data_IF_142119561152
#
_entry.id   IF_142119561152
#
_cell.length_a   1.000
_cell.length_b   1.000
_cell.length_c   1.000
_cell.angle_alpha   90.00
_cell.angle_beta   90.00
_cell.angle_gamma   90.00
#
_symmetry.space_group_name_H-M   'P 1'
#
loop_
_entity.id
_entity.type
_entity.pdbx_description
1 polymer ?
#
# COMPACT_ATOMS: atom_id res chain seq x y z
N UNK A 1 -11.33 -9.18 14.24
CA UNK A 1 -10.12 -8.86 14.30
C UNK A 1 -10.60 -6.93 14.52
N UNK A 2 -9.99 -6.51 14.21
CA UNK A 2 -10.37 -5.14 15.38
C UNK A 2 -9.47 -3.87 15.34
N UNK A 3 -9.81 -3.20 14.53
CA UNK A 3 -9.07 -1.82 13.61
C UNK A 3 -9.53 -0.45 13.39
N UNK A 4 -8.64 0.48 13.72
CA UNK A 4 -9.05 1.62 13.77
C UNK A 4 -7.33 3.01 14.06
N UNK A 5 -7.02 3.27 13.07
CA UNK A 5 -5.74 4.41 13.40
C UNK A 5 -4.41 4.68 14.07
N UNK A 6 -3.89 5.81 14.16
CA UNK A 6 -2.08 6.19 13.93
C UNK A 6 -1.39 6.65 15.47
N UNK A 7 -0.70 6.15 16.13
CA UNK A 7 -0.46 6.40 17.64
C UNK A 7 1.14 6.01 18.04
N UNK A 8 1.67 7.17 18.61
CA UNK A 8 2.86 6.86 19.69
C UNK A 8 3.12 6.88 21.42
N UNK A 9 3.38 6.11 21.94
CA UNK A 9 3.83 5.86 23.32
C UNK A 9 2.91 5.97 24.19
N UNK A 10 2.41 4.66 24.74
CA UNK A 10 1.15 4.44 25.70
C UNK A 10 1.25 3.66 26.98
N UNK A 11 -0.53 3.09 27.33
CA UNK A 11 -0.28 2.14 28.23
C UNK A 11 -1.50 1.31 27.82
N UNK A 12 -2.29 0.50 26.78
CA UNK A 12 -3.18 -0.39 26.84
C UNK A 12 -4.16 0.34 25.94
N UNK A 13 -4.43 -0.59 24.60
CA UNK A 13 -5.59 -0.22 23.15
C UNK A 13 -6.01 -1.10 22.75
N UNK A 14 -7.46 -0.69 21.68
CA UNK A 14 -7.59 -1.80 20.59
C UNK A 14 -8.38 -1.18 19.68
N UNK A 15 -7.90 -1.85 18.90
CA UNK A 15 -8.35 -1.24 17.55
C UNK A 15 -7.55 -0.34 16.90
N UNK A 16 -6.41 -0.48 15.77
CA UNK A 16 -5.86 0.39 15.38
C UNK A 16 -5.46 0.80 14.06
N UNK A 17 -4.70 1.71 13.41
CA UNK A 17 -4.23 1.81 12.42
C UNK A 17 -2.46 1.45 11.99
N UNK A 18 -2.18 1.93 12.70
CA UNK A 18 -0.80 2.56 12.90
C UNK A 18 -0.25 2.65 14.83
N UNK A 19 0.64 2.35 15.09
CA UNK A 19 1.20 2.73 16.21
C UNK A 19 2.67 2.52 16.44
N UNK A 20 3.26 3.30 16.95
CA UNK A 20 4.95 3.34 17.68
C UNK A 20 4.60 3.47 19.04
N UNK A 21 4.25 2.29 20.63
CA UNK A 21 4.48 2.82 21.53
C UNK A 21 3.21 2.31 22.06
N UNK A 22 3.08 0.78 23.35
CA UNK A 22 2.20 0.86 24.20
C UNK A 22 2.53 -0.40 25.22
N UNK A 23 1.67 0.03 26.25
CA UNK A 23 1.62 -1.82 26.84
C UNK A 23 0.47 -2.85 26.67
N UNK A 24 -0.09 -2.18 25.40
CA UNK A 24 -1.50 -3.59 25.27
C UNK A 24 -2.25 -2.94 24.08
N UNK A 25 -2.94 -4.10 23.49
CA UNK A 25 -3.70 -3.54 21.90
C UNK A 25 -4.45 -4.99 22.28
N UNK A 26 -6.48 -4.14 21.52
CA UNK A 26 -7.05 -5.40 21.22
C UNK A 26 -6.52 -5.11 19.45
N UNK A 27 -6.12 -5.43 18.85
CA UNK A 27 -5.67 -5.33 17.20
C UNK A 27 -5.57 -4.18 16.28
N UNK A 28 -5.07 -4.53 15.00
CA UNK A 28 -4.97 -3.36 14.12
C UNK A 28 -4.59 -3.50 12.62
N UNK A 29 -5.04 -2.19 11.65
CA UNK A 29 -4.40 -2.15 10.33
C UNK A 29 -2.73 -2.04 10.56
N UNK A 30 -1.88 -1.39 11.16
CA UNK A 30 -0.72 -1.14 11.61
C UNK A 30 -0.58 -0.96 12.65
N UNK A 31 0.69 -1.18 13.58
CA UNK A 31 1.02 -0.56 14.71
C UNK A 31 2.53 -0.41 14.74
N UNK A 32 3.09 0.21 16.04
CA UNK A 32 4.59 -0.02 16.33
C UNK A 32 4.60 -0.22 17.87
N UNK A 33 5.55 -0.45 18.32
CA UNK A 33 6.04 -0.02 19.78
C UNK A 33 5.07 -0.69 21.13
N UNK A 34 4.44 -1.91 20.95
CA UNK A 34 3.30 -2.36 21.90
C UNK A 34 3.99 -3.36 23.10
N UNK A 35 3.45 -3.42 24.17
CA UNK A 35 3.32 -4.92 24.48
C UNK A 35 1.96 -5.70 24.77
N UNK A 36 1.80 -5.42 23.61
CA UNK A 36 0.30 -6.55 23.16
C UNK A 36 -0.50 -6.10 21.85
N UNK A 37 -0.80 -6.92 21.42
CA UNK A 37 -2.20 -6.56 20.16
C UNK A 37 -2.90 -7.54 19.86
N UNK A 38 -4.25 -7.48 19.90
CA UNK A 38 -5.22 -8.86 19.89
C UNK A 38 -5.91 -8.04 18.64
N UNK A 39 -6.10 -9.11 17.12
CA UNK A 39 -6.57 -9.06 16.13
C UNK A 39 -6.83 -8.21 15.28
N UNK A 40 -5.96 -8.53 14.13
CA UNK A 40 -5.61 -7.57 13.07
C UNK A 40 -6.01 -7.68 11.36
N UNK A 41 -5.55 -6.51 10.34
CA UNK A 41 -4.76 -6.34 9.53
C UNK A 41 -3.03 -6.43 9.73
N UNK A 42 -2.86 -5.51 9.76
CA UNK A 42 -1.25 -5.28 9.53
C UNK A 42 -0.94 -4.37 11.47
N UNK A 43 0.43 -4.80 11.78
CA UNK A 43 0.88 -4.60 13.13
C UNK A 43 2.21 -4.56 13.63
N UNK A 44 3.06 -3.69 14.33
CA UNK A 44 4.43 -3.87 14.44
C UNK A 44 4.59 -3.66 15.69
N UNK A 45 6.02 -3.81 15.86
CA UNK A 45 7.20 -4.42 17.27
C UNK A 45 6.17 -4.66 18.50
N UNK A 46 6.06 -5.60 19.09
CA UNK A 46 5.08 -6.25 20.25
C UNK A 46 5.69 -7.65 20.69
N UNK A 47 4.42 -7.94 21.74
CA UNK A 47 4.61 -9.52 22.75
C UNK A 47 3.23 -9.99 23.43
N UNK A 48 2.56 -11.32 22.82
CA UNK A 48 2.78 -12.52 21.55
C UNK A 48 1.43 -12.76 21.01
N UNK A 49 1.54 -13.18 19.72
CA UNK A 49 0.32 -12.67 18.55
C UNK A 49 -0.49 -14.13 18.74
N UNK A 50 -0.04 -14.74 17.36
CA UNK A 50 -1.12 -15.58 16.75
C UNK A 50 -2.21 -15.27 15.71
N UNK A 51 -1.71 -14.77 14.49
CA UNK A 51 -2.83 -14.91 13.17
C UNK A 51 -1.96 -14.49 12.18
N UNK A 52 -1.98 -12.96 11.57
CA UNK A 52 -1.95 -12.33 10.71
C UNK A 52 -3.10 -12.25 9.63
N UNK A 53 -3.73 -11.19 9.01
CA UNK A 53 -4.12 -11.18 7.27
C UNK A 53 -2.79 -10.83 6.94
N UNK A 54 -2.44 -9.33 7.74
CA UNK A 54 -1.00 -8.80 7.18
C UNK A 54 -0.21 -7.71 7.88
N UNK A 55 0.10 -8.63 9.10
CA UNK A 55 0.58 -8.01 10.15
C UNK A 55 1.92 -7.75 9.74
N UNK A 56 2.17 -6.62 10.99
CA UNK A 56 4.34 -6.38 10.52
C UNK A 56 5.02 -6.25 11.52
N UNK A 57 5.02 -7.27 12.40
CA UNK A 57 5.74 -7.21 13.49
C UNK A 57 4.86 -6.99 14.56
N UNK A 58 3.87 -7.88 15.52
CA UNK A 58 3.53 -7.62 16.71
C UNK A 58 2.57 -8.93 17.48
N UNK A 59 2.08 -8.60 18.77
CA UNK A 59 1.87 -9.91 19.66
C UNK A 59 1.18 -9.80 20.53
N UNK A 60 0.21 -10.13 20.34
CA UNK A 60 -1.24 -10.68 21.97
C UNK A 60 -2.52 -11.18 21.33
N UNK A 61 -2.87 -12.22 20.80
CA UNK A 61 -4.50 -12.25 19.19
C UNK A 61 -5.41 -13.43 19.63
N UNK A 62 -6.44 -13.43 18.55
CA UNK A 62 -7.01 -14.73 18.34
C UNK A 62 -7.45 -14.84 17.06
N UNK A 63 -8.44 -14.09 16.45
CA UNK A 63 -9.21 -15.29 15.15
C UNK A 63 -9.67 -13.54 13.72
N UNK A 64 -9.38 -14.07 12.28
CA UNK A 64 -10.46 -14.32 11.27
C UNK A 64 -10.14 -14.85 10.35
N UNK A 65 -10.17 -14.79 8.89
CA UNK A 65 -10.11 -15.59 7.54
C UNK A 65 -9.78 -14.82 6.88
N UNK A 66 -8.38 -14.70 6.22
CA UNK A 66 -8.28 -13.91 4.76
C UNK A 66 -8.87 -13.76 3.74
N UNK A 67 -8.57 -12.87 2.43
CA UNK A 67 -9.56 -12.29 1.51
C UNK A 67 -8.53 -11.89 -0.07
N UNK A 68 -8.63 -11.64 -1.26
CA UNK A 68 -8.10 -11.55 -2.06
C UNK A 68 -9.34 -10.32 -3.44
N UNK A 69 -8.65 -9.47 -3.62
CA UNK A 69 -9.59 -8.45 -4.36
C UNK A 69 -8.39 -7.84 -5.46
N UNK A 70 -9.44 -7.72 -7.14
CA UNK A 70 -8.78 -7.29 -8.25
C UNK A 70 -9.74 -6.27 -8.53
N UNK A 71 -9.44 -4.89 -8.42
CA UNK A 71 -10.55 -3.79 -8.90
C UNK A 71 -11.60 -4.14 -7.93
N UNK A 72 -11.90 -4.23 -6.60
CA UNK A 72 -12.74 -4.24 -6.05
C UNK A 72 -13.59 -5.57 -5.89
N UNK A 73 -13.23 -6.67 -7.17
CA UNK A 73 -14.03 -7.92 -6.98
C UNK A 73 -13.40 -8.82 -6.09
N UNK A 74 -14.30 -9.39 -5.16
CA UNK A 74 -13.35 -10.36 -4.68
C UNK A 74 -13.03 -11.74 -5.39
N UNK A 75 -12.12 -12.27 -5.71
CA UNK A 75 -11.21 -13.61 -6.34
C UNK A 75 -11.23 -14.67 -5.32
N UNK A 76 -10.61 -15.67 -6.62
CA UNK A 76 -9.64 -17.03 -5.69
C UNK A 76 -8.29 -16.55 -5.95
N UNK A 77 -7.71 -16.71 -4.36
CA UNK A 77 -6.30 -16.60 -3.83
C UNK A 77 -5.43 -16.68 -5.61
N UNK A 78 -5.70 -17.89 -6.66
CA UNK A 78 -5.18 -18.00 -7.58
C UNK A 78 -5.12 -16.51 -8.72
N UNK A 79 -6.53 -16.71 -8.70
CA UNK A 79 -6.92 -15.36 -9.44
C UNK A 79 -6.46 -14.11 -9.31
N UNK A 80 -6.30 -13.85 -8.50
CA UNK A 80 -5.77 -12.86 -7.23
C UNK A 80 -4.15 -12.52 -8.26
N UNK A 81 -3.19 -13.82 -7.71
CA UNK A 81 -2.22 -14.08 -8.33
C UNK A 81 -2.06 -13.90 -9.60
N UNK A 82 -2.53 -14.47 -10.45
CA UNK A 82 -2.56 -14.43 -12.00
C UNK A 82 -2.62 -13.07 -12.60
N UNK A 83 -3.67 -12.37 -12.64
CA UNK A 83 -3.79 -11.01 -12.85
C UNK A 83 -2.57 -10.42 -11.99
N UNK A 84 -2.21 -10.00 -10.97
CA UNK A 84 -0.95 -9.63 -10.33
C UNK A 84 0.19 -9.61 -11.50
N UNK A 85 0.78 -10.86 -11.78
CA UNK A 85 1.77 -11.13 -12.31
C UNK A 85 1.89 -10.47 -13.42
N UNK A 86 0.86 -10.95 -14.48
CA UNK A 86 0.87 -10.61 -15.89
C UNK A 86 0.71 -8.31 -16.20
N UNK A 87 -0.42 -8.14 -15.15
CA UNK A 87 0.36 -6.74 -14.68
C UNK A 87 1.18 -6.09 -14.58
N UNK A 88 2.20 -6.99 -13.73
CA UNK A 88 3.68 -6.51 -13.44
C UNK A 88 4.50 -6.92 -14.93
N UNK A 89 4.64 -7.66 -15.57
CA UNK A 89 4.72 -7.87 -16.76
C UNK A 89 5.02 -7.08 -18.15
N UNK A 90 4.13 -6.19 -18.40
CA UNK A 90 3.41 -5.33 -19.22
C UNK A 90 3.73 -3.69 -18.37
N UNK A 91 3.93 -3.61 -17.12
CA UNK A 91 4.05 -2.22 -16.52
C UNK A 91 5.72 -2.38 -16.74
N UNK A 92 6.79 -3.49 -16.82
CA UNK A 92 7.96 -3.81 -17.38
C UNK A 92 8.45 -2.75 -16.35
N UNK A 93 9.36 -1.97 -16.90
CA UNK A 93 10.52 -0.74 -15.52
C UNK A 93 9.45 0.62 -15.47
N UNK A 94 8.01 0.86 -15.65
CA UNK A 94 7.78 1.99 -15.57
C UNK A 94 7.26 1.94 -13.92
N UNK A 95 7.12 3.27 -13.14
CA UNK A 95 6.25 3.42 -12.24
C UNK A 95 5.95 4.65 -12.12
N UNK A 96 4.62 5.24 -11.20
CA UNK A 96 3.99 6.26 -11.63
C UNK A 96 4.68 7.22 -10.65
N UNK A 97 5.15 8.17 -10.64
CA UNK A 97 5.84 9.34 -10.35
C UNK A 97 5.48 10.71 -9.45
N UNK A 98 4.81 10.51 -8.32
CA UNK A 98 4.32 11.30 -7.91
C UNK A 98 5.34 12.61 -7.42
N UNK A 99 6.32 12.95 -7.63
CA UNK A 99 7.32 13.98 -7.32
C UNK A 99 8.37 14.31 -7.82
N UNK A 100 9.13 15.64 -8.29
CA UNK A 100 10.19 16.42 -9.26
C UNK A 100 11.61 15.46 -8.42
N UNK A 101 11.35 14.70 -7.29
CA UNK A 101 13.16 15.12 -6.97
C UNK A 101 13.76 13.61 -7.98
N UNK A 102 12.72 12.62 -8.54
CA UNK A 102 13.97 11.54 -9.19
C UNK A 102 14.35 12.35 -10.50
N UNK A 103 13.40 13.12 -11.13
CA UNK A 103 14.17 14.30 -12.43
C UNK A 103 15.36 15.29 -12.13
N UNK A 104 15.49 16.01 -10.58
CA UNK A 104 16.35 16.84 -10.10
C UNK A 104 17.64 16.56 -9.14
N UNK A 105 17.24 14.98 -9.18
CA UNK A 105 18.94 14.15 -9.06
C UNK A 105 19.49 14.22 -10.48
N UNK A 106 19.04 13.65 -10.86
CA UNK A 106 19.42 12.89 -12.25
C UNK A 106 19.82 14.33 -12.84
N UNK A 107 19.27 15.60 -12.62
CA UNK A 107 19.76 16.84 -13.48
C UNK A 107 20.53 17.49 -12.88
N UNK A 108 20.95 17.20 -11.17
CA UNK A 108 22.37 18.05 -10.82
C UNK A 108 23.07 16.51 -10.40
N UNK A 109 23.53 16.12 -11.77
CA UNK A 109 24.45 15.21 -11.73
C UNK A 109 24.45 13.79 -10.65
N UNK A 110 23.43 13.57 -10.39
CA UNK A 110 22.90 12.44 -9.51
C UNK A 110 23.65 12.65 -8.35
N UNK A 111 24.08 13.92 -7.39
CA UNK A 111 24.31 14.00 -6.20
C UNK A 111 22.99 14.65 -5.47
N UNK A 112 22.78 14.41 -4.17
CA UNK A 112 21.83 14.72 -3.66
C UNK A 112 22.21 15.48 -2.65
N UNK A 113 23.27 16.04 -2.81
CA UNK A 113 24.09 17.20 -1.97
C UNK A 113 24.18 18.23 -3.32
N UNK A 114 24.16 18.25 -4.30
CA UNK A 114 23.63 19.31 -5.33
C UNK A 114 22.16 19.20 -6.10
N UNK A 115 21.09 17.65 -5.73
CA UNK A 115 20.12 18.10 -5.79
C UNK A 115 19.35 19.07 -4.87
N UNK A 116 18.75 20.39 -5.40
CA UNK A 116 18.26 21.26 -4.45
C UNK A 116 16.30 20.17 -4.10
N UNK A 117 16.84 19.99 -2.77
CA UNK A 117 15.82 19.08 -2.40
C UNK A 117 14.21 20.18 -1.60
N UNK A 118 14.89 21.22 -1.54
CA UNK A 118 14.09 22.72 -1.24
C UNK A 118 12.98 23.31 -2.94
N UNK A 119 13.58 22.04 -3.39
CA UNK A 119 12.65 22.50 -4.95
C UNK A 119 12.29 21.08 -5.33
N UNK A 120 11.97 20.30 -4.34
CA UNK A 120 10.95 19.36 -4.41
C UNK A 120 9.50 19.52 -4.75
N UNK A 121 9.05 19.45 -5.94
CA UNK A 121 7.55 19.67 -5.87
C UNK A 121 6.90 18.23 -5.94
N UNK A 122 5.37 18.22 -5.20
CA UNK A 122 5.07 17.35 -5.71
C UNK A 122 4.47 17.35 -7.39
N UNK A 123 4.36 16.13 -8.06
CA UNK A 123 4.08 16.06 -9.38
C UNK A 123 2.37 15.55 -9.52
N UNK A 124 1.59 16.45 -9.74
CA UNK A 124 0.36 16.11 -10.21
C UNK A 124 -0.21 14.89 -10.54
N UNK A 125 -0.88 13.86 -10.03
CA UNK A 125 -1.51 12.52 -10.02
C UNK A 125 -1.37 12.27 -11.82
N UNK A 126 -1.85 12.81 -12.81
CA UNK A 126 -2.14 13.27 -14.21
C UNK A 126 -1.07 12.59 -14.76
N UNK A 127 0.00 13.76 -14.37
CA UNK A 127 1.80 13.42 -15.08
C UNK A 127 2.15 12.32 -14.44
N UNK A 128 1.70 11.66 -13.15
CA UNK A 128 2.48 10.81 -12.62
C UNK A 128 2.01 9.62 -12.97
N UNK A 129 1.28 9.62 -13.87
CA UNK A 129 0.36 8.38 -13.97
C UNK A 129 0.55 8.21 -16.29
N UNK A 130 0.62 9.99 -16.77
CA UNK A 130 0.68 9.97 -17.83
C UNK A 130 1.39 9.21 -18.66
N UNK A 131 2.69 8.18 -18.94
CA UNK A 131 3.73 7.94 -19.84
C UNK A 131 3.59 6.38 -19.18
N UNK A 132 2.16 5.36 -18.79
CA UNK A 132 2.43 4.39 -18.77
C UNK A 132 2.07 3.42 -19.87
N UNK A 133 2.95 1.97 -19.55
CA UNK A 133 2.56 1.74 -20.47
C UNK A 133 1.18 1.34 -21.13
N UNK A 134 1.29 1.59 -22.29
CA UNK A 134 0.03 1.19 -22.96
C UNK A 134 -0.70 0.19 -22.99
N UNK A 135 0.39 -1.35 -22.94
CA UNK A 135 0.22 -2.27 -22.97
C UNK A 135 -0.20 -2.69 -21.65
N UNK A 136 0.63 -2.52 -20.39
CA UNK A 136 -0.55 -2.25 -19.03
C UNK A 136 -1.74 -2.13 -19.08
N UNK A 137 -2.01 -1.07 -19.83
CA UNK A 137 -3.60 -0.09 -19.38
C UNK A 137 -4.21 -0.95 -20.58
N UNK A 138 -3.70 -1.46 -21.63
CA UNK A 138 -4.74 -2.43 -22.55
C UNK A 138 -5.12 -3.72 -22.03
N UNK A 139 -4.16 -4.51 -20.98
CA UNK A 139 -4.10 -5.72 -20.42
C UNK A 139 -5.50 -4.96 -18.85
N UNK A 140 -5.00 -4.32 -18.51
CA UNK A 140 -5.81 -3.82 -17.64
C UNK A 140 -7.42 -3.52 -18.05
N UNK A 141 -7.25 -3.15 -18.51
CA UNK A 141 -8.60 -2.67 -19.43
C UNK A 141 -9.72 -3.93 -20.37
N UNK A 142 -8.66 -5.29 -20.54
CA UNK A 142 -8.87 -7.06 -21.01
C UNK A 142 -9.52 -7.58 -19.96
N UNK A 143 -9.41 -6.80 -18.56
CA UNK A 143 -9.68 -8.37 -17.41
C UNK A 143 -11.16 -8.02 -17.00
N UNK A 144 -12.01 -9.10 -17.21
CA UNK A 144 -13.12 -9.29 -16.88
C UNK A 144 -13.44 -8.52 -14.75
N UNK A 145 -12.65 -8.48 -14.26
CA UNK A 145 -12.45 -7.44 -12.81
C UNK A 145 -12.19 -6.02 -13.26
N UNK A 146 -11.84 -5.60 -14.66
CA UNK A 146 -11.95 -4.40 -14.95
C UNK A 146 -12.96 -3.56 -14.43
N UNK A 147 -12.77 -2.00 -14.53
CA UNK A 147 -13.05 -0.60 -13.61
C UNK A 147 -12.58 0.20 -14.26
N UNK A 148 -13.32 0.86 -15.38
CA UNK A 148 -13.00 1.93 -16.33
C UNK A 148 -12.78 3.43 -15.50
N UNK A 149 -14.05 3.08 -14.36
CA UNK A 149 -14.00 4.76 -13.58
C UNK A 149 -12.43 4.87 -12.19
N UNK A 150 -12.65 3.53 -11.78
CA UNK A 150 -11.62 3.39 -10.61
C UNK A 150 -10.45 3.48 -11.09
N UNK A 151 -10.01 2.96 -12.71
CA UNK A 151 -8.89 2.82 -12.96
C UNK A 151 -8.56 4.69 -13.40
N UNK A 152 -9.55 5.39 -13.92
CA UNK A 152 -9.39 6.60 -14.17
C UNK A 152 -9.24 7.45 -12.42
N UNK A 153 -9.83 6.94 -11.81
CA UNK A 153 -9.57 7.94 -10.14
C UNK A 153 -7.84 7.80 -9.80
N UNK A 154 -7.13 6.51 -10.31
CA UNK A 154 -6.16 5.74 -9.85
C UNK A 154 -5.00 6.70 -10.75
N UNK A 155 -5.80 6.97 -11.91
CA UNK A 155 -4.03 7.08 -12.82
C UNK A 155 -5.00 8.20 -14.04
N UNK A 156 -5.63 8.41 -13.80
CA UNK A 156 -6.55 9.95 -14.72
C UNK A 156 -6.12 9.73 -16.30
N UNK A 157 -6.46 8.35 -16.57
CA UNK A 157 -6.16 7.71 -17.64
C UNK A 157 -8.01 7.44 -17.99
N UNK A 158 -8.38 8.12 -19.40
CA UNK A 158 -9.89 7.89 -19.53
C UNK A 158 -10.00 6.63 -20.54
N UNK A 159 -11.02 5.38 -20.45
CA UNK A 159 -11.01 4.51 -20.89
C UNK A 159 -12.76 4.00 -20.86
N UNK A 160 -13.51 4.87 -20.79
CA UNK A 160 -14.84 4.36 -21.01
C UNK A 160 -15.66 4.47 -22.52
#
# INVERSE_FOLDING_TARGET
MNESDGVNWSNGVSRSNGVNGSFGVNGSFGVNWSNGVSRSNGVNESFGILNSYGVDCALFLANKKRVYLIFGKEVSEGRYFEVKNNLYEKLGIWEPNFNNIKALYLKNGSDWKLTPIKNAEEIARQEAWRDMPREAVEYIASLPEFDADMFFEITCIDLR
#
